data_IF_220823760532
#
_entry.id   IF_220823760532
#
_cell.length_a   1.000
_cell.length_b   1.000
_cell.length_c   1.000
_cell.angle_alpha   90.00
_cell.angle_beta   90.00
_cell.angle_gamma   90.00
#
_symmetry.space_group_name_H-M   'P 1'
#
loop_
_entity.id
_entity.type
_entity.pdbx_description
1 polymer ?
#
# COMPACT_ATOMS: atom_id res chain seq x y z
N UNK A 1 46.31 49.72 61.90
CA UNK A 1 45.76 48.06 61.57
C UNK A 1 44.64 48.30 60.55
N UNK A 2 45.04 48.21 59.30
CA UNK A 2 43.86 48.05 58.35
C UNK A 2 43.17 46.66 57.67
N UNK A 3 42.37 46.56 58.28
CA UNK A 3 41.38 45.31 57.59
C UNK A 3 40.87 45.13 56.11
N UNK A 4 41.77 44.15 55.41
CA UNK A 4 41.25 44.53 53.77
C UNK A 4 40.20 43.24 53.46
N UNK A 5 39.05 43.62 53.30
CA UNK A 5 37.75 42.54 52.91
C UNK A 5 38.32 42.01 51.12
N UNK A 6 38.27 40.65 51.56
CA UNK A 6 38.32 40.03 50.29
C UNK A 6 36.68 39.41 49.85
N UNK A 7 36.71 40.03 48.67
CA UNK A 7 35.09 39.97 47.88
C UNK A 7 35.75 38.69 47.00
N UNK A 8 34.69 37.59 46.90
CA UNK A 8 34.71 36.42 46.43
C UNK A 8 33.57 36.30 45.48
N UNK A 9 34.02 36.57 44.66
CA UNK A 9 32.89 36.49 43.29
C UNK A 9 32.86 34.67 42.99
N UNK A 10 31.16 34.63 43.07
CA UNK A 10 30.76 33.30 42.80
C UNK A 10 30.44 33.28 41.79
N UNK A 11 31.39 32.35 40.69
CA UNK A 11 30.97 31.82 39.40
C UNK A 11 29.72 30.82 39.11
N UNK A 12 28.61 31.33 38.71
CA UNK A 12 27.52 30.70 38.59
C UNK A 12 27.79 29.93 37.08
N UNK A 13 27.97 28.50 36.66
CA UNK A 13 28.23 27.66 36.14
C UNK A 13 26.26 27.66 35.68
N UNK A 14 26.10 28.22 34.15
CA UNK A 14 24.88 27.63 34.06
C UNK A 14 25.40 26.62 33.21
N UNK A 15 24.42 25.35 33.46
CA UNK A 15 24.28 23.75 32.95
C UNK A 15 23.13 24.39 31.48
N UNK A 16 23.64 24.30 30.28
CA UNK A 16 22.47 24.55 29.14
C UNK A 16 22.60 22.96 29.29
N UNK A 17 21.39 22.52 29.89
CA UNK A 17 20.38 21.30 29.33
C UNK A 17 20.57 21.08 28.48
N UNK A 18 21.05 20.35 27.57
CA UNK A 18 20.87 19.65 26.14
C UNK A 18 19.54 18.66 26.47
N UNK A 19 18.79 19.52 25.78
CA UNK A 19 17.19 17.95 26.19
C UNK A 19 17.69 16.91 24.77
N UNK A 20 17.54 15.78 25.11
CA UNK A 20 18.26 15.12 23.90
C UNK A 20 16.38 15.20 22.93
N UNK A 21 17.17 15.54 21.77
CA UNK A 21 16.13 15.48 20.75
C UNK A 21 15.69 14.21 20.49
N UNK A 22 13.67 14.26 20.83
CA UNK A 22 13.04 13.27 20.77
C UNK A 22 13.33 12.78 19.46
N UNK A 23 13.96 11.63 19.01
CA UNK A 23 14.24 10.89 17.69
C UNK A 23 12.74 10.97 17.18
N UNK A 24 12.54 11.20 16.34
CA UNK A 24 11.15 11.31 15.95
C UNK A 24 10.65 9.68 15.62
N UNK A 25 9.90 9.26 15.92
CA UNK A 25 9.85 8.03 16.04
C UNK A 25 9.50 7.11 14.29
N UNK A 26 10.04 6.68 13.83
CA UNK A 26 9.85 6.34 12.57
C UNK A 26 8.33 5.45 12.51
N UNK A 27 7.73 6.22 10.97
CA UNK A 27 6.29 5.64 11.46
C UNK A 27 6.81 4.57 10.16
N UNK A 28 5.83 3.19 10.73
CA UNK A 28 5.56 2.25 10.06
C UNK A 28 5.04 1.86 9.03
N UNK A 29 5.30 1.18 8.46
CA UNK A 29 4.60 0.95 7.15
C UNK A 29 4.00 -0.22 6.79
N UNK A 30 3.38 -0.25 5.92
CA UNK A 30 2.24 -1.23 5.41
C UNK A 30 2.55 -1.18 3.66
N UNK A 31 2.90 -1.74 3.36
CA UNK A 31 3.40 -1.90 1.64
C UNK A 31 1.68 -2.79 1.46
N UNK A 32 1.25 -1.83 0.62
CA UNK A 32 -0.41 -2.84 0.08
C UNK A 32 -0.30 -2.83 -1.25
N UNK A 33 0.99 -2.87 -1.88
CA UNK A 33 0.85 -3.69 -3.39
C UNK A 33 2.66 -3.54 -3.93
N UNK A 34 2.66 -4.95 -3.51
CA UNK A 34 3.65 -5.64 -3.02
C UNK A 34 4.35 -6.80 -4.21
N UNK A 35 4.84 -6.91 -5.49
CA UNK A 35 5.28 -8.31 -6.03
C UNK A 35 6.49 -9.05 -5.90
N UNK A 36 6.35 -10.18 -5.72
CA UNK A 36 7.83 -10.83 -5.69
C UNK A 36 7.33 -12.55 -7.10
N UNK A 37 7.59 -11.65 -8.23
CA UNK A 37 7.48 -12.16 -9.50
C UNK A 37 8.40 -13.10 -9.67
N UNK A 38 8.40 -13.98 -10.27
CA UNK A 38 9.26 -15.27 -9.97
C UNK A 38 9.55 -15.37 -12.06
N UNK A 39 9.09 -14.76 -12.78
CA UNK A 39 9.68 -14.36 -13.88
C UNK A 39 11.19 -14.02 -14.49
N UNK A 40 12.30 -13.76 -14.71
CA UNK A 40 12.71 -15.09 -15.13
C UNK A 40 13.06 -16.15 -14.11
N UNK A 41 13.42 -15.30 -12.74
CA UNK A 41 14.03 -15.76 -11.64
C UNK A 41 13.91 -14.57 -10.87
N UNK A 42 12.84 -14.88 -9.50
CA UNK A 42 12.78 -13.78 -8.09
C UNK A 42 14.73 -13.05 -8.37
N UNK A 43 14.80 -11.51 -8.38
CA UNK A 43 16.10 -11.10 -8.04
C UNK A 43 16.48 -10.94 -7.22
N UNK A 44 15.84 -10.74 -5.28
CA UNK A 44 16.18 -11.16 -4.17
C UNK A 44 15.78 -12.20 -4.05
N UNK A 45 16.46 -13.12 -3.28
CA UNK A 45 16.32 -14.31 -2.31
C UNK A 45 15.61 -13.66 -0.96
N UNK A 46 14.46 -14.91 -0.61
CA UNK A 46 13.71 -14.29 0.67
C UNK A 46 14.24 -13.68 1.68
N UNK A 47 16.02 -14.02 2.24
CA UNK A 47 16.42 -13.03 3.18
C UNK A 47 16.69 -12.16 3.03
N UNK A 48 16.96 -11.80 1.47
CA UNK A 48 17.23 -10.10 0.92
C UNK A 48 16.23 -9.28 1.06
N UNK A 49 14.87 -10.32 0.51
CA UNK A 49 13.69 -9.25 0.53
C UNK A 49 13.24 -9.29 2.09
N UNK A 50 13.58 -9.76 2.89
CA UNK A 50 13.72 -9.73 5.07
C UNK A 50 13.82 -8.86 5.01
N UNK A 51 15.49 -8.75 4.96
CA UNK A 51 16.30 -7.47 4.93
C UNK A 51 15.66 -6.12 4.38
N UNK A 52 15.72 -5.98 3.36
CA UNK A 52 14.85 -4.57 2.18
C UNK A 52 13.82 -4.31 3.42
N UNK A 53 12.48 -5.28 3.92
CA UNK A 53 11.37 -4.67 4.76
C UNK A 53 11.76 -4.49 6.14
N UNK A 54 12.50 -5.10 6.49
CA UNK A 54 13.05 -5.11 7.99
C UNK A 54 13.92 -2.93 8.14
N UNK A 55 14.95 -2.85 7.29
CA UNK A 55 15.49 -1.51 7.15
C UNK A 55 14.68 -0.64 6.53
N UNK A 56 13.73 -0.57 5.65
CA UNK A 56 12.21 -0.42 5.69
C UNK A 56 11.36 0.22 6.62
N UNK A 57 11.50 0.01 7.38
CA UNK A 57 10.28 -0.15 8.73
C UNK A 57 9.00 -0.84 8.31
N UNK A 58 8.87 -1.96 7.41
CA UNK A 58 7.90 -2.84 6.77
C UNK A 58 7.21 -3.49 7.60
N UNK A 59 6.07 -3.99 8.17
CA UNK A 59 5.28 -4.41 9.14
C UNK A 59 4.38 -4.75 8.56
N UNK A 60 3.99 -5.42 7.32
CA UNK A 60 2.97 -5.89 6.48
C UNK A 60 3.23 -5.60 5.25
N UNK A 61 2.52 -6.57 4.59
CA UNK A 61 2.56 -6.68 2.97
C UNK A 61 1.53 -7.36 2.13
N UNK A 62 0.82 -6.44 1.38
CA UNK A 62 0.05 -7.17 0.13
C UNK A 62 0.98 -7.81 -0.87
N UNK A 63 0.97 -9.28 -0.72
CA UNK A 63 1.46 -9.99 -1.36
C UNK A 63 1.28 -10.63 -2.62
N UNK A 64 1.03 -10.56 -3.89
CA UNK A 64 0.42 -10.26 -5.14
C UNK A 64 1.70 -10.95 -6.54
N UNK A 65 1.71 -12.25 -6.74
CA UNK A 65 2.85 -12.42 -7.30
C UNK A 65 2.40 -13.15 -8.61
N UNK A 66 3.43 -13.26 -9.70
CA UNK A 66 3.10 -13.86 -10.75
C UNK A 66 4.30 -14.72 -11.23
N UNK A 67 3.93 -16.60 -11.38
CA UNK A 67 2.62 -16.98 -10.42
C UNK A 67 2.64 -16.89 -9.16
N UNK A 68 1.54 -17.20 -8.77
CA UNK A 68 0.85 -17.22 -7.37
C UNK A 68 2.04 -17.99 -6.27
N UNK A 69 2.97 -18.86 -6.88
CA UNK A 69 3.79 -19.17 -6.26
C UNK A 69 4.60 -18.02 -5.38
N UNK A 70 5.31 -17.17 -5.59
CA UNK A 70 5.74 -16.03 -5.22
C UNK A 70 4.92 -15.58 -3.71
N UNK A 71 3.74 -15.17 -4.04
CA UNK A 71 3.13 -14.74 -2.84
C UNK A 71 2.77 -16.14 -1.85
N UNK A 72 3.10 -17.46 -2.19
CA UNK A 72 2.97 -18.63 -1.39
C UNK A 72 3.95 -18.62 -0.64
N UNK A 73 5.30 -18.49 -1.21
CA UNK A 73 6.57 -18.37 -0.62
C UNK A 73 6.76 -17.45 0.75
N UNK A 74 5.96 -15.74 0.43
CA UNK A 74 6.22 -14.60 1.23
C UNK A 74 5.40 -15.23 2.48
N UNK A 75 3.86 -15.94 2.48
CA UNK A 75 3.14 -16.06 3.15
C UNK A 75 3.61 -17.74 4.01
N UNK A 76 4.39 -18.47 3.64
CA UNK A 76 5.03 -19.84 3.81
C UNK A 76 6.51 -19.23 4.78
N UNK A 77 7.27 -18.23 4.84
CA UNK A 77 8.33 -17.49 5.47
C UNK A 77 7.89 -17.54 6.97
N UNK A 78 7.03 -16.95 7.11
CA UNK A 78 6.48 -17.26 8.41
C UNK A 78 7.04 -15.74 9.02
N UNK A 79 7.61 -15.29 8.92
CA UNK A 79 8.16 -13.85 9.36
C UNK A 79 7.42 -13.53 10.76
N UNK A 80 7.90 -13.67 11.78
CA UNK A 80 6.99 -13.13 13.26
C UNK A 80 6.65 -11.48 13.44
N UNK A 81 7.71 -10.96 12.75
CA UNK A 81 7.61 -9.32 12.50
C UNK A 81 6.98 -8.80 11.43
N UNK A 82 6.48 -9.57 10.39
CA UNK A 82 5.73 -9.45 9.09
C UNK A 82 4.37 -9.65 8.80
N UNK A 83 3.64 -9.15 8.92
CA UNK A 83 2.26 -9.15 8.31
C UNK A 83 1.73 -9.83 7.35
N UNK A 84 1.87 -11.05 5.94
CA UNK A 84 1.33 -11.38 4.80
C UNK A 84 0.01 -11.38 4.69
N UNK A 85 -0.55 -10.68 3.51
CA UNK A 85 -2.13 -10.77 2.88
C UNK A 85 -1.77 -11.04 2.03
N UNK A 86 -2.10 -12.54 1.46
CA UNK A 86 -2.00 -13.07 0.38
C UNK A 86 -3.02 -12.81 -0.63
N UNK A 87 -2.87 -12.11 -2.22
CA UNK A 87 -3.97 -12.00 -2.94
C UNK A 87 -3.56 -12.84 -4.27
N UNK A 88 -5.00 -13.02 -4.23
CA UNK A 88 -4.26 -14.16 -5.87
C UNK A 88 -4.55 -13.38 -7.04
N UNK A 89 -3.13 -13.46 -7.82
CA UNK A 89 -2.88 -12.49 -9.01
C UNK A 89 -3.39 -13.47 -10.22
N UNK A 90 -4.47 -13.21 -10.83
CA UNK A 90 -4.61 -13.65 -11.79
C UNK A 90 -4.17 -13.97 -13.59
N UNK A 91 -2.84 -13.81 -13.06
CA UNK A 91 -1.83 -14.51 -13.78
C UNK A 91 -1.12 -15.59 -14.09
N UNK A 92 -0.82 -16.29 -15.05
CA UNK A 92 0.28 -17.89 -15.34
C UNK A 92 1.30 -17.12 -15.55
N UNK A 93 0.97 -16.36 -17.02
CA UNK A 93 2.50 -15.58 -17.07
C UNK A 93 2.15 -14.01 -17.36
N UNK A 94 2.77 -13.42 -18.07
CA UNK A 94 3.13 -11.98 -18.50
C UNK A 94 1.67 -12.12 -19.37
N UNK A 95 1.83 -12.26 -20.53
CA UNK A 95 0.70 -12.63 -21.21
C UNK A 95 -0.25 -12.37 -21.05
N UNK A 96 -0.81 -13.41 -19.62
CA UNK A 96 -1.91 -13.07 -19.34
C UNK A 96 -3.13 -11.72 -18.95
N UNK A 97 -1.87 -10.72 -18.52
CA UNK A 97 -1.96 -9.21 -18.22
C UNK A 97 -3.49 -8.61 -19.45
N UNK A 98 -3.34 -9.54 -20.61
CA UNK A 98 -3.87 -8.33 -21.73
C UNK A 98 -4.93 -9.48 -22.15
N UNK A 99 -5.23 -10.37 -21.65
CA UNK A 99 -6.44 -11.61 -22.12
C UNK A 99 -7.40 -12.68 -20.84
N UNK A 100 -6.71 -11.98 -19.74
CA UNK A 100 -7.06 -12.47 -18.53
C UNK A 100 -8.40 -12.73 -18.44
N UNK A 101 -9.19 -11.29 -18.82
CA UNK A 101 -10.78 -11.17 -18.71
C UNK A 101 -11.56 -11.64 -20.05
N UNK A 102 -11.32 -12.21 -20.94
CA UNK A 102 -11.79 -13.55 -22.14
C UNK A 102 -11.58 -14.93 -21.82
N UNK A 103 -10.56 -15.21 -20.69
CA UNK A 103 -9.60 -16.77 -20.62
C UNK A 103 -10.78 -17.24 -19.03
N UNK A 104 -11.44 -17.99 -19.87
CA UNK A 104 -12.32 -19.16 -18.66
C UNK A 104 -11.68 -19.62 -18.15
N UNK A 105 -9.85 -20.48 -18.53
CA UNK A 105 -9.09 -21.29 -17.35
C UNK A 105 -8.25 -19.86 -16.45
N UNK A 106 -8.22 -18.71 -16.35
CA UNK A 106 -8.32 -17.61 -15.60
C UNK A 106 -9.28 -17.74 -14.41
N UNK A 107 -10.36 -17.88 -14.56
CA UNK A 107 -11.42 -17.91 -13.79
C UNK A 107 -10.89 -18.98 -12.96
N UNK A 108 -11.07 -20.28 -13.72
CA UNK A 108 -10.55 -21.65 -12.61
C UNK A 108 -9.63 -21.65 -11.91
N UNK A 109 -7.71 -20.87 -12.48
CA UNK A 109 -7.37 -20.66 -11.86
C UNK A 109 -7.27 -20.13 -10.26
N UNK A 110 -8.37 -18.80 -10.52
CA UNK A 110 -8.79 -17.94 -9.11
C UNK A 110 -9.48 -18.96 -8.37
N UNK A 111 -10.01 -19.90 -8.89
CA UNK A 111 -11.31 -21.02 -8.09
C UNK A 111 -10.17 -21.79 -7.28
N UNK A 112 -9.19 -22.71 -7.85
CA UNK A 112 -8.63 -23.51 -7.44
C UNK A 112 -7.37 -23.04 -6.35
N UNK A 113 -6.72 -21.54 -6.78
CA UNK A 113 -5.65 -21.08 -5.86
C UNK A 113 -6.85 -20.50 -4.51
N UNK A 114 -8.24 -20.26 -4.48
CA UNK A 114 -8.77 -19.86 -3.60
C UNK A 114 -8.74 -20.96 -2.92
N UNK A 115 -9.53 -22.46 -3.46
CA UNK A 115 -9.47 -23.63 -2.62
C UNK A 115 -7.85 -23.87 -1.55
N UNK A 116 -6.71 -23.34 -1.81
CA UNK A 116 -5.57 -23.82 -0.88
C UNK A 116 -5.84 -23.16 0.34
N UNK A 117 -6.83 -21.84 0.31
CA UNK A 117 -7.16 -21.03 1.83
C UNK A 117 -5.95 -20.18 1.75
N UNK A 118 -6.07 -19.11 2.62
CA UNK A 118 -5.20 -18.22 3.26
C UNK A 118 -5.56 -16.88 2.39
N UNK A 119 -6.40 -16.78 1.12
CA UNK A 119 -6.05 -15.76 0.44
C UNK A 119 -6.96 -14.42 1.27
N UNK A 120 -7.17 -13.44 0.93
CA UNK A 120 -7.98 -12.34 0.94
C UNK A 120 -8.45 -11.55 -0.23
N UNK A 121 -7.50 -12.01 -1.10
CA UNK A 121 -8.35 -11.10 -2.24
C UNK A 121 -7.84 -11.64 -3.56
N UNK A 122 -8.34 -10.69 -4.83
CA UNK A 122 -7.82 -11.32 -6.11
C UNK A 122 -6.91 -9.71 -6.82
N UNK A 123 -6.09 -9.96 -7.11
CA UNK A 123 -5.14 -8.98 -8.12
C UNK A 123 -3.80 -8.90 -7.90
N UNK A 124 -3.17 -8.07 -8.11
CA UNK A 124 -3.37 -6.95 -8.47
C UNK A 124 -3.91 -7.64 -10.26
N UNK A 125 -4.60 -7.13 -10.68
CA UNK A 125 -5.40 -7.48 -11.93
C UNK A 125 -5.97 -5.71 -12.48
N UNK A 126 -5.03 -5.76 -14.33
CA UNK A 126 -5.05 -5.14 -15.09
C UNK A 126 -6.55 -5.23 -16.32
N UNK A 127 -7.37 -3.72 -16.43
CA UNK A 127 -8.46 -3.96 -16.93
C UNK A 127 -9.05 -2.42 -17.49
N UNK A 128 -9.49 -2.32 -18.71
CA UNK A 128 -9.35 -0.47 -18.60
C UNK A 128 -10.88 -0.81 -19.42
N UNK A 129 -11.74 0.06 -19.17
CA UNK A 129 -12.85 0.86 -20.32
C UNK A 129 -13.54 -0.24 -20.28
N UNK A 130 -14.78 -0.61 -21.93
CA UNK A 130 -15.62 -1.64 -21.55
C UNK A 130 -15.08 -3.30 -21.83
N UNK A 131 -14.09 -3.54 -21.34
CA UNK A 131 -13.42 -4.74 -21.56
C UNK A 131 -14.07 -5.13 -19.75
N UNK A 132 -13.90 -4.19 -18.80
CA UNK A 132 -14.60 -4.24 -17.09
C UNK A 132 -16.12 -5.19 -17.06
N UNK A 133 -16.71 -5.19 -18.73
CA UNK A 133 -18.11 -5.51 -18.96
C UNK A 133 -18.02 -6.98 -19.53
N UNK A 134 -16.89 -7.73 -19.48
CA UNK A 134 -16.81 -9.10 -19.76
C UNK A 134 -17.81 -10.16 -18.93
N UNK A 135 -17.99 -11.16 -19.31
CA UNK A 135 -18.67 -12.07 -18.67
C UNK A 135 -17.53 -12.94 -17.18
N UNK A 136 -16.70 -13.24 -17.84
CA UNK A 136 -15.77 -13.39 -16.95
C UNK A 136 -15.08 -12.62 -16.00
N UNK A 137 -15.25 -11.09 -16.40
CA UNK A 137 -14.71 -10.21 -15.41
C UNK A 137 -15.76 -10.29 -14.25
N UNK A 138 -17.25 -10.28 -14.45
CA UNK A 138 -18.44 -10.36 -13.79
C UNK A 138 -18.28 -11.24 -12.92
N UNK A 139 -18.21 -12.56 -13.21
CA UNK A 139 -18.02 -13.88 -12.39
C UNK A 139 -16.77 -14.01 -11.46
N UNK A 140 -15.84 -13.01 -11.34
CA UNK A 140 -14.52 -13.08 -11.08
C UNK A 140 -15.36 -11.80 -9.75
N UNK A 141 -16.09 -10.62 -10.04
CA UNK A 141 -16.29 -9.50 -9.37
C UNK A 141 -17.42 -10.42 -8.36
N UNK A 142 -18.30 -11.67 -8.87
CA UNK A 142 -19.22 -11.53 -8.05
C UNK A 142 -19.06 -12.66 -6.88
N UNK A 143 -17.69 -13.55 -7.51
CA UNK A 143 -17.01 -14.66 -6.58
C UNK A 143 -16.49 -13.90 -5.36
N UNK A 144 -15.68 -12.71 -5.96
CA UNK A 144 -14.97 -11.58 -4.69
C UNK A 144 -16.18 -11.42 -3.60
N UNK A 145 -17.15 -11.15 -4.31
CA UNK A 145 -18.40 -10.76 -3.67
C UNK A 145 -18.77 -11.80 -2.30
N UNK A 146 -19.41 -12.83 -3.07
CA UNK A 146 -19.53 -14.06 -2.26
C UNK A 146 -18.79 -14.57 -1.25
N UNK A 147 -17.52 -14.55 -1.34
CA UNK A 147 -16.10 -15.16 -0.59
C UNK A 147 -15.72 -14.02 0.34
N UNK A 148 -16.37 -12.91 0.26
CA UNK A 148 -15.81 -11.93 1.10
C UNK A 148 -14.19 -11.26 0.82
N UNK A 149 -14.28 -11.38 -0.39
CA UNK A 149 -12.54 -11.03 -1.19
C UNK A 149 -12.23 -9.63 -1.41
N UNK A 150 -11.32 -9.18 -1.17
CA UNK A 150 -10.91 -7.35 -1.99
C UNK A 150 -10.57 -8.03 -3.62
N UNK A 151 -10.81 -6.82 -3.95
CA UNK A 151 -10.17 -7.10 -5.53
C UNK A 151 -9.11 -5.88 -5.82
N UNK A 152 -7.70 -5.94 -5.96
CA UNK A 152 -6.78 -5.01 -6.32
C UNK A 152 -6.75 -4.95 -7.82
N UNK A 153 -7.78 -3.70 -8.20
CA UNK A 153 -8.02 -3.43 -9.64
C UNK A 153 -7.21 -2.30 -10.07
N UNK A 154 -6.50 -2.58 -11.08
CA UNK A 154 -5.55 -1.59 -11.57
C UNK A 154 -6.37 -1.24 -13.13
N UNK A 155 -7.32 -0.46 -12.87
CA UNK A 155 -8.08 0.26 -13.98
C UNK A 155 -7.96 1.55 -13.77
N UNK A 156 -8.70 1.96 -15.01
CA UNK A 156 -9.37 3.62 -15.36
C UNK A 156 -10.33 3.61 -14.63
N UNK A 157 -11.17 5.06 -14.51
CA UNK A 157 -12.26 5.06 -13.76
C UNK A 157 -13.53 4.64 -14.70
N UNK A 158 -13.37 4.16 -15.76
CA UNK A 158 -14.51 3.89 -16.46
C UNK A 158 -15.02 2.34 -16.03
N UNK A 159 -13.77 1.40 -16.34
CA UNK A 159 -13.88 0.30 -16.05
C UNK A 159 -13.85 -0.05 -14.05
N UNK A 160 -13.25 1.12 -13.18
CA UNK A 160 -13.74 1.09 -12.09
C UNK A 160 -15.42 1.50 -11.65
N UNK A 161 -15.86 2.14 -12.42
CA UNK A 161 -17.61 2.34 -12.50
C UNK A 161 -18.12 0.98 -13.25
N UNK A 162 -17.82 0.40 -13.99
CA UNK A 162 -18.41 -1.13 -14.60
C UNK A 162 -18.26 -1.77 -13.19
N UNK A 163 -17.47 -2.30 -12.59
CA UNK A 163 -17.37 -2.98 -11.95
C UNK A 163 -18.42 -2.66 -10.32
N UNK A 164 -18.25 -1.35 -10.07
CA UNK A 164 -19.53 -1.06 -9.07
C UNK A 164 -20.75 -1.21 -9.39
N UNK A 165 -20.43 -0.93 -10.74
CA UNK A 165 -22.23 -1.06 -11.87
C UNK A 165 -22.91 -2.60 -11.62
N UNK A 166 -21.88 -3.51 -12.20
CA UNK A 166 -22.17 -4.77 -11.89
C UNK A 166 -22.10 -5.54 -10.67
N UNK A 167 -21.64 -4.71 -9.53
CA UNK A 167 -21.83 -5.65 -8.04
C UNK A 167 -21.43 -3.89 -7.14
N UNK A 168 -22.34 -3.49 -6.55
CA UNK A 168 -21.99 -2.22 -5.15
C UNK A 168 -21.35 -3.14 -4.91
N UNK A 169 -21.45 -4.12 -4.29
CA UNK A 169 -20.49 -4.95 -2.74
C UNK A 169 -19.38 -4.94 -3.15
N UNK A 170 -18.86 -5.50 -3.94
CA UNK A 170 -17.51 -5.16 -4.53
C UNK A 170 -16.72 -4.02 -3.46
N UNK A 171 -15.31 -4.90 -2.88
CA UNK A 171 -14.34 -4.12 -2.31
C UNK A 171 -13.16 -3.94 -3.20
N UNK A 172 -13.20 -2.78 -3.84
CA UNK A 172 -12.02 -2.50 -4.90
C UNK A 172 -11.01 -1.55 -3.82
N UNK A 173 -9.70 -2.17 -4.05
CA UNK A 173 -8.25 -1.46 -3.68
C UNK A 173 -7.97 -0.85 -4.91
N UNK A 174 -7.87 0.67 -5.42
CA UNK A 174 -7.86 1.25 -6.29
C UNK A 174 -6.38 1.36 -6.62
N UNK A 175 -5.45 0.17 -7.83
CA UNK A 175 -4.08 0.53 -7.52
C UNK A 175 -4.10 1.98 -8.53
N UNK A 176 -2.80 2.41 -7.85
CA UNK A 176 -2.21 4.35 -8.80
C UNK A 176 -3.32 5.07 -8.28
N UNK A 177 -4.69 4.80 -7.52
CA UNK A 177 -5.76 5.63 -7.79
C UNK A 177 -6.26 6.20 -8.68
N UNK A 178 -6.24 5.48 -9.80
CA UNK A 178 -6.33 6.05 -10.94
C UNK A 178 -5.04 6.67 -11.97
N UNK A 179 -4.56 6.39 -11.47
CA UNK A 179 -2.97 7.23 -12.03
C UNK A 179 -3.42 9.04 -12.34
N UNK A 180 -3.83 9.67 -13.32
CA UNK A 180 -3.52 10.82 -13.38
C UNK A 180 -5.00 11.52 -13.53
N UNK A 181 -6.01 11.15 -12.75
CA UNK A 181 -7.48 11.36 -12.26
C UNK A 181 -6.70 12.92 -11.22
N UNK A 182 -8.13 13.44 -11.25
CA UNK A 182 -7.90 14.91 -10.49
C UNK A 182 -8.36 14.70 -9.54
N UNK A 183 -7.81 14.97 -7.83
CA UNK A 183 -7.94 14.70 -6.77
C UNK A 183 -9.65 15.08 -6.38
N UNK A 184 -10.16 16.74 -7.34
CA UNK A 184 -11.47 16.24 -6.59
C UNK A 184 -12.40 15.49 -7.64
N UNK A 185 -12.17 14.78 -8.56
CA UNK A 185 -12.61 13.51 -8.86
C UNK A 185 -12.60 12.09 -8.21
N UNK A 186 -11.54 12.21 -7.19
CA UNK A 186 -11.37 10.80 -6.36
C UNK A 186 -12.28 11.15 -4.85
N UNK A 187 -11.99 12.33 -4.83
CA UNK A 187 -13.04 12.66 -3.55
C UNK A 187 -14.40 12.29 -4.03
N UNK A 188 -15.29 12.20 -5.28
CA UNK A 188 -16.18 12.04 -5.57
C UNK A 188 -16.49 10.67 -5.44
N UNK A 189 -15.33 10.36 -6.22
CA UNK A 189 -15.47 8.80 -6.05
C UNK A 189 -15.12 8.17 -4.81
N UNK A 190 -15.10 8.22 -3.77
CA UNK A 190 -14.51 8.15 -2.46
C UNK A 190 -15.63 8.05 -1.84
N UNK A 191 -16.62 9.12 -1.86
CA UNK A 191 -17.81 9.68 -1.28
C UNK A 191 -19.24 8.82 -2.22
N UNK A 192 -18.97 8.53 -3.44
CA UNK A 192 -20.02 7.57 -3.87
C UNK A 192 -19.66 6.25 -3.69
N UNK A 193 -18.67 5.69 -3.30
CA UNK A 193 -18.14 4.12 -2.96
C UNK A 193 -17.56 4.33 -1.25
N UNK A 194 -18.56 5.10 -0.19
CA UNK A 194 -17.64 5.20 0.72
C UNK A 194 -16.84 4.07 1.25
N UNK A 195 -17.75 2.89 1.21
CA UNK A 195 -17.37 1.72 2.43
C UNK A 195 -17.07 0.60 1.18
N UNK A 196 -16.53 0.61 -0.11
CA UNK A 196 -16.46 -0.39 -0.64
C UNK A 196 -14.56 0.02 -1.42
N UNK A 197 -14.13 1.50 -1.35
CA UNK A 197 -13.40 1.86 -2.19
C UNK A 197 -11.79 2.24 -1.17
N UNK A 198 -11.09 2.16 -1.67
CA UNK A 198 -9.24 2.45 -1.38
C UNK A 198 -8.49 2.76 -2.25
N UNK A 199 -8.23 3.96 -2.26
CA UNK A 199 -6.90 4.75 -2.99
C UNK A 199 -5.57 3.48 -3.04
N UNK A 200 -5.25 3.07 -3.52
CA UNK A 200 -3.33 2.63 -3.38
C UNK A 200 -2.51 3.91 -4.19
N UNK A 201 -1.54 4.29 -3.89
CA UNK A 201 -1.00 5.43 -4.30
C UNK A 201 0.77 5.11 -4.74
N UNK A 202 0.99 3.72 -5.26
CA UNK A 202 2.12 3.38 -5.76
C UNK A 202 1.46 4.41 -7.18
N UNK A 203 2.94 4.66 -8.22
CA UNK A 203 2.85 5.23 -9.40
C UNK A 203 2.00 6.43 -9.32
N UNK A 204 1.27 6.92 -8.63
CA UNK A 204 0.44 8.15 -8.23
C UNK A 204 1.16 9.47 -8.42
N UNK A 205 1.34 10.56 -9.77
CA UNK A 205 1.73 11.39 -9.66
C UNK A 205 0.87 12.43 -9.16
N UNK A 206 1.64 13.62 -8.87
CA UNK A 206 0.83 15.08 -8.43
C UNK A 206 0.68 15.11 -7.01
N UNK A 207 0.73 14.14 -6.26
CA UNK A 207 0.61 14.33 -4.75
C UNK A 207 1.93 15.15 -4.09
N UNK A 208 3.21 15.13 -5.04
CA UNK A 208 3.97 16.55 -4.78
C UNK A 208 4.22 16.80 -5.76
N UNK A 209 4.66 18.25 -5.18
CA UNK A 209 5.22 19.22 -6.37
C UNK A 209 7.03 18.83 -6.58
N UNK A 210 7.69 19.76 -7.50
CA UNK A 210 8.66 19.35 -7.73
C UNK A 210 9.83 19.89 -6.47
N UNK A 211 9.65 20.54 -5.87
CA UNK A 211 10.04 20.88 -4.22
C UNK A 211 9.64 19.32 -3.40
N UNK A 212 9.29 18.28 -3.64
CA UNK A 212 8.75 17.45 -2.55
C UNK A 212 8.01 17.91 -2.01
N UNK A 213 7.20 19.32 -1.64
CA UNK A 213 5.77 19.41 -1.17
C UNK A 213 4.83 19.21 -1.58
N UNK A 214 4.05 18.52 -0.52
CA UNK A 214 2.75 18.04 -1.06
C UNK A 214 1.58 19.42 -1.79
N UNK A 215 1.37 19.05 -2.66
CA UNK A 215 0.10 20.19 -3.42
C UNK A 215 -0.91 20.08 -2.57
N UNK A 216 -1.85 21.32 -2.83
CA UNK A 216 -2.54 21.73 -1.60
C UNK A 216 -3.86 20.50 -1.65
N UNK A 217 -3.98 20.23 -3.03
CA UNK A 217 -4.86 19.57 -3.40
C UNK A 217 -5.24 18.25 -2.39
N UNK A 218 -3.98 17.63 -2.81
CA UNK A 218 -4.05 16.08 -2.01
C UNK A 218 -3.53 16.25 -0.95
N UNK A 219 -2.87 17.83 -0.21
CA UNK A 219 -3.12 17.67 1.45
C UNK A 219 -4.27 17.92 1.74
N UNK A 220 -5.46 18.14 1.47
CA UNK A 220 -6.80 18.52 1.12
C UNK A 220 -7.41 17.29 1.12
N UNK A 221 -7.19 16.64 0.15
CA UNK A 221 -7.43 15.08 0.06
C UNK A 221 -7.29 14.03 1.10
N UNK A 222 -5.63 14.32 1.48
CA UNK A 222 -5.49 13.39 2.94
C UNK A 222 -5.84 13.32 4.05
N UNK A 223 -6.14 14.69 4.30
CA UNK A 223 -7.12 15.52 5.32
C UNK A 223 -8.54 15.31 5.87
N UNK A 224 -9.11 15.17 4.32
CA UNK A 224 -10.56 14.53 4.68
C UNK A 224 -10.55 12.85 4.57
N UNK A 225 -9.83 12.40 3.75
CA UNK A 225 -10.11 10.47 3.18
C UNK A 225 -8.86 10.00 4.20
N UNK A 226 -7.90 10.20 5.09
CA UNK A 226 -6.81 9.60 5.73
C UNK A 226 -6.94 8.08 5.79
N UNK A 227 -8.27 7.65 6.16
CA UNK A 227 -8.51 6.28 6.43
C UNK A 227 -9.08 5.51 5.16
N UNK A 228 -8.85 6.30 3.80
CA UNK A 228 -9.02 5.73 2.71
C UNK A 228 -7.64 5.45 1.71
N UNK A 229 -6.86 5.54 2.09
CA UNK A 229 -5.56 5.38 1.36
C UNK A 229 -4.60 4.29 1.94
N UNK A 230 -3.93 3.84 1.21
CA UNK A 230 -3.12 2.62 1.28
C UNK A 230 -1.28 3.13 0.23
N UNK A 231 -0.42 2.58 0.99
CA UNK A 231 0.98 2.82 0.25
C UNK A 231 1.28 1.57 -0.49
N UNK A 232 1.88 1.75 -1.28
CA UNK A 232 2.12 0.65 -2.12
C UNK A 232 3.57 1.00 -2.86
N UNK A 233 4.38 -0.49 -2.93
CA UNK A 233 5.81 -0.32 -3.51
C UNK A 233 5.92 -0.43 -5.40
N UNK A 234 4.92 -1.66 -5.52
CA UNK A 234 4.32 -1.67 -6.49
C UNK A 234 5.76 -2.44 -7.30
N UNK A 235 6.42 -3.01 -6.61
CA UNK A 235 7.40 -4.28 -7.32
C UNK A 235 7.56 -5.03 -8.40
N UNK A 236 6.76 -4.36 -9.40
CA UNK A 236 5.89 -5.38 -10.62
C UNK A 236 7.48 -6.42 -11.48
N UNK A 237 8.62 -5.22 -11.92
CA UNK A 237 9.75 -5.91 -11.94
C UNK A 237 11.03 -6.33 -10.82
N UNK A 238 11.75 -6.67 -11.40
CA UNK A 238 12.55 -7.31 -10.38
C UNK A 238 13.97 -5.66 -9.86
N UNK A 239 13.94 -5.14 -10.91
CA UNK A 239 14.61 -4.02 -10.91
C UNK A 239 13.99 -2.78 -10.75
N UNK A 240 12.85 -2.62 -9.97
CA UNK A 240 11.88 -1.73 -8.85
C UNK A 240 12.11 -2.04 -7.70
N UNK A 241 12.68 -3.41 -7.14
CA UNK A 241 13.63 -3.63 -5.59
C UNK A 241 14.64 -2.56 -5.19
N UNK A 242 15.60 -1.83 -6.63
CA UNK A 242 16.73 -1.37 -6.25
C UNK A 242 16.04 -0.15 -5.38
N UNK A 243 14.87 0.73 -6.16
CA UNK A 243 14.31 1.83 -5.66
C UNK A 243 13.45 1.88 -4.52
N UNK A 244 13.42 0.58 -3.95
CA UNK A 244 12.39 0.45 -2.71
C UNK A 244 12.39 1.37 -1.86
N UNK A 245 14.04 1.58 -1.44
CA UNK A 245 14.50 2.28 0.23
C UNK A 245 14.19 3.78 -0.38
N UNK A 246 14.05 4.56 -1.85
CA UNK A 246 14.14 5.42 -2.19
C UNK A 246 12.27 5.68 -2.08
N UNK A 247 11.29 4.68 -2.69
CA UNK A 247 10.14 4.57 -2.43
C UNK A 247 9.71 5.33 -1.35
N UNK A 248 10.16 4.27 -0.03
CA UNK A 248 9.52 4.41 1.25
C UNK A 248 9.75 5.66 1.80
N UNK A 249 11.27 6.22 1.45
CA UNK A 249 11.74 7.54 2.03
C UNK A 249 10.79 8.55 1.35
N UNK A 250 10.36 8.67 0.45
CA UNK A 250 9.57 10.08 -0.22
C UNK A 250 8.21 9.61 0.06
N UNK A 251 7.48 8.65 0.68
CA UNK A 251 6.20 8.71 1.29
C UNK A 251 6.58 8.91 2.64
N UNK A 252 7.40 8.87 3.75
CA UNK A 252 7.92 9.32 4.54
C UNK A 252 8.01 10.98 4.69
N UNK A 253 8.88 11.43 3.56
CA UNK A 253 9.06 13.07 3.41
C UNK A 253 7.96 13.53 3.62
N UNK A 254 6.69 13.12 2.45
CA UNK A 254 5.63 13.45 2.41
C UNK A 254 4.49 13.77 3.27
N UNK A 255 4.35 12.61 4.17
CA UNK A 255 3.78 11.82 5.09
C UNK A 255 4.34 12.75 6.42
N UNK A 256 5.07 13.40 6.92
CA UNK A 256 5.58 14.43 7.44
C UNK A 256 4.95 15.71 7.56
N UNK A 257 4.47 15.93 6.17
CA UNK A 257 3.66 17.32 5.95
C UNK A 257 2.36 17.60 6.64
N UNK A 258 1.79 16.38 7.33
CA UNK A 258 0.51 15.95 7.20
C UNK A 258 0.23 15.90 9.02
N UNK A 259 -0.63 15.85 9.40
CA UNK A 259 -1.14 15.33 10.79
C UNK A 259 -0.49 13.70 11.45
N UNK A 260 0.21 13.84 12.00
CA UNK A 260 0.99 12.28 12.77
C UNK A 260 0.14 11.76 12.46
N UNK A 261 -1.64 11.50 12.97
CA UNK A 261 -2.49 10.46 13.05
C UNK A 261 -2.70 10.21 11.90
N UNK A 262 -2.72 11.03 10.81
CA UNK A 262 -3.25 10.92 9.70
C UNK A 262 -2.31 10.37 8.65
N UNK A 263 -0.75 10.58 8.84
CA UNK A 263 0.49 9.70 8.38
C UNK A 263 0.32 8.39 9.19
N UNK A 264 -0.29 8.31 9.81
CA UNK A 264 0.08 6.66 10.57
C UNK A 264 -0.86 5.86 10.03
N UNK A 265 -2.26 6.20 9.94
CA UNK A 265 -3.50 5.75 9.07
C UNK A 265 -3.21 5.39 7.98
N UNK A 266 -2.53 6.14 6.86
CA UNK A 266 -1.80 6.38 5.58
C UNK A 266 -1.03 4.76 5.28
N UNK A 267 -0.09 5.33 6.41
CA UNK A 267 1.28 4.59 6.09
C UNK A 267 1.05 3.10 6.73
N UNK A 268 -0.02 2.43 7.68
CA UNK A 268 0.06 1.61 7.78
C UNK A 268 -1.26 0.89 8.51
N UNK A 269 -2.14 2.11 9.14
CA UNK A 269 -3.37 1.84 10.09
C UNK A 269 -4.28 1.43 9.40
N UNK A 270 -4.64 1.99 8.17
CA UNK A 270 -5.42 1.57 7.21
C UNK A 270 -5.39 0.12 6.42
N UNK A 271 -4.71 -0.16 6.25
CA UNK A 271 -4.60 -1.85 6.04
C UNK A 271 -4.64 -2.50 7.18
N UNK A 272 -3.66 -2.46 7.86
CA UNK A 272 -4.08 -3.21 9.37
C UNK A 272 -5.63 -3.25 9.72
N UNK A 273 -6.56 -2.14 10.12
CA UNK A 273 -8.30 -2.13 10.04
C UNK A 273 -8.70 -3.10 8.87
N UNK A 274 -8.21 -2.58 7.15
CA UNK A 274 -8.74 -3.10 6.51
C UNK A 274 -8.71 -4.88 6.48
N UNK A 275 -7.56 -5.44 6.75
CA UNK A 275 -7.39 -6.85 6.78
C UNK A 275 -7.60 -7.50 8.25
N UNK A 276 -8.38 -6.73 9.21
CA UNK A 276 -8.29 -7.00 10.85
C UNK A 276 -6.97 -7.66 11.24
N UNK A 277 -5.54 -6.73 10.88
CA UNK A 277 -5.22 -7.70 11.41
C UNK A 277 -4.20 -6.47 12.62
N UNK A 278 -5.13 -5.72 13.47
CA UNK A 278 -4.87 -5.14 14.74
C UNK A 278 -5.05 -6.33 15.81
N UNK A 279 -4.18 -5.61 16.79
CA UNK A 279 -4.08 -6.40 17.93
C UNK A 279 -5.87 -6.69 18.79
N UNK A 280 -6.12 -7.31 18.82
CA UNK A 280 -7.52 -7.89 19.89
C UNK A 280 -7.44 -7.23 20.57
N UNK A 281 -7.65 -5.81 21.47
CA UNK A 281 -7.42 -5.04 22.65
C UNK A 281 -8.57 -6.46 23.98
#
# INVERSE_FOLDING_TARGET
>A
MRIRRVLFAALATAAMGFSPACAQERIDIFDAHLHYNQEPTPFYTLDQVREVFRRNGIIGIVANSRPNKGTLELTQAKWPELKVVPFIRPYRARSDIQTWFNDPAIFELIKSEYARGGYVGIGEFHIYGKAADSDWVKKVVDFSVERNLYLHAHCDEEALLILFRHNPKARIIWAHTGFSIPPARVAQLLDEHRDALWGELSYRGGITGGDGKLTSDWRSLFERYSDRFLLGSDTWINERWFGYDTIFKEYRNWLAQIPLEQARRIASGNALRLFRLEARN
#
